data_IF_494528086808
#
_entry.id   IF_494528086808
#
_cell.length_a   1.000
_cell.length_b   1.000
_cell.length_c   1.000
_cell.angle_alpha   90.00
_cell.angle_beta   90.00
_cell.angle_gamma   90.00
#
_symmetry.space_group_name_H-M   'P 1'
#
loop_
_entity.id
_entity.type
_entity.pdbx_description
1 polymer ?
#
# COMPACT_ATOMS: atom_id res chain seq x y z
N UNK A 1 -0.20 -6.97 -1.53
CA UNK A 1 -0.90 -6.07 -0.68
C UNK A 1 -0.95 -6.62 0.47
N UNK A 2 0.51 -6.49 1.14
CA UNK A 2 0.27 -6.84 2.91
C UNK A 2 1.85 -5.81 3.20
N UNK A 3 2.49 -5.01 2.74
CA UNK A 3 3.58 -4.25 3.13
C UNK A 3 3.38 -3.47 3.97
N UNK A 4 2.16 -3.04 4.38
CA UNK A 4 1.48 -1.62 5.30
C UNK A 4 1.27 -2.38 6.77
N UNK A 5 1.08 -3.72 6.81
CA UNK A 5 1.28 -5.17 7.91
C UNK A 5 3.08 -5.34 8.35
N UNK A 6 3.70 -4.90 7.57
CA UNK A 6 5.18 -5.30 8.22
C UNK A 6 6.15 -3.59 8.83
N UNK A 7 5.65 -2.32 7.62
CA UNK A 7 5.80 -1.57 8.18
C UNK A 7 6.03 -1.12 9.67
N UNK A 8 6.88 -0.71 10.05
CA UNK A 8 7.78 -0.10 11.71
C UNK A 8 7.68 -1.56 12.44
N UNK A 9 7.81 -2.80 11.97
CA UNK A 9 8.05 -3.93 12.83
C UNK A 9 8.68 -4.98 12.13
N UNK A 10 8.34 -5.31 10.88
CA UNK A 10 9.27 -6.36 10.29
C UNK A 10 9.49 -6.22 8.80
N UNK A 11 9.32 -5.09 8.33
CA UNK A 11 9.61 -4.57 6.76
C UNK A 11 11.47 -5.32 6.12
N UNK A 12 11.89 -4.75 7.31
CA UNK A 12 13.33 -4.70 6.49
C UNK A 12 13.33 -6.74 7.02
N UNK A 13 12.86 -7.48 7.65
CA UNK A 13 13.10 -8.77 8.56
C UNK A 13 12.29 -9.23 7.20
N UNK A 14 11.41 -9.07 6.74
CA UNK A 14 10.26 -9.56 5.77
C UNK A 14 11.13 -9.48 3.68
N UNK A 15 11.76 -7.97 3.55
CA UNK A 15 12.23 -7.69 2.92
C UNK A 15 13.61 -8.25 2.25
N UNK A 16 14.30 -9.15 3.56
CA UNK A 16 15.69 -9.87 3.32
C UNK A 16 14.92 -11.22 2.96
N UNK A 17 14.06 -11.44 3.52
CA UNK A 17 13.57 -13.43 3.52
C UNK A 17 12.94 -13.67 1.61
N UNK A 18 12.54 -12.52 1.12
CA UNK A 18 11.93 -12.32 -0.01
C UNK A 18 13.20 -12.08 -0.98
N UNK A 19 13.95 -11.03 -0.72
CA UNK A 19 15.68 -11.71 -1.30
C UNK A 19 16.52 -12.71 -1.42
N UNK A 20 16.42 -13.37 -0.32
CA UNK A 20 16.71 -14.50 -0.31
C UNK A 20 16.24 -15.54 -0.61
N UNK A 21 15.19 -15.80 -1.02
CA UNK A 21 14.05 -16.52 -1.62
C UNK A 21 14.27 -16.46 -3.68
N UNK A 22 14.80 -15.12 -3.56
CA UNK A 22 14.66 -14.81 -5.31
C UNK A 22 15.97 -15.56 -6.07
N UNK A 23 16.40 -15.75 -7.14
CA UNK A 23 17.76 -16.15 -7.64
C UNK A 23 17.99 -14.78 -8.39
N UNK A 24 19.04 -14.58 -8.70
CA UNK A 24 19.99 -13.61 -9.28
C UNK A 24 18.97 -13.12 -10.58
N UNK A 25 18.53 -12.16 -10.98
CA UNK A 25 17.71 -11.37 -12.00
C UNK A 25 16.08 -11.90 -11.66
N UNK A 26 15.73 -12.20 -10.58
CA UNK A 26 14.50 -12.88 -10.19
C UNK A 26 13.68 -11.05 -9.90
N UNK A 27 12.52 -11.25 -10.11
CA UNK A 27 11.84 -10.23 -9.98
C UNK A 27 11.02 -9.95 -8.80
N UNK A 28 10.81 -8.97 -7.98
CA UNK A 28 9.89 -9.06 -7.15
C UNK A 28 8.81 -7.55 -7.45
N UNK A 29 7.68 -8.34 -7.28
CA UNK A 29 6.71 -6.76 -7.70
C UNK A 29 5.48 -6.63 -6.14
N UNK A 30 5.79 -5.32 -6.33
CA UNK A 30 4.57 -5.03 -4.96
C UNK A 30 3.76 -4.23 -4.95
N UNK A 31 2.33 -4.11 -4.46
CA UNK A 31 1.32 -3.28 -5.05
C UNK A 31 0.92 -3.09 -3.54
N UNK A 32 1.29 -1.61 -3.14
CA UNK A 32 0.06 -1.20 -1.65
C UNK A 32 -0.42 -0.35 -2.10
N UNK A 33 -0.99 -0.01 -0.60
CA UNK A 33 -1.93 1.65 -0.68
C UNK A 33 -0.85 2.80 -0.25
N UNK A 34 -0.86 3.63 -1.43
CA UNK A 34 -0.35 5.01 -1.63
C UNK A 34 -0.40 6.35 -0.57
N UNK A 35 0.26 6.29 0.21
CA UNK A 35 0.20 7.27 0.82
C UNK A 35 0.29 9.20 0.30
N UNK A 36 -0.42 10.16 0.30
CA UNK A 36 -0.21 11.31 -0.25
C UNK A 36 1.55 12.14 0.43
N UNK A 37 1.80 11.48 1.91
CA UNK A 37 3.03 11.68 2.42
C UNK A 37 3.94 10.62 3.12
N UNK A 38 5.37 11.17 3.43
CA UNK A 38 6.00 10.46 4.01
C UNK A 38 5.82 9.62 4.67
N UNK A 39 4.68 9.60 5.69
CA UNK A 39 4.27 8.87 6.84
C UNK A 39 3.01 7.99 6.59
N UNK A 40 3.73 7.09 7.12
CA UNK A 40 2.55 5.70 7.28
C UNK A 40 1.85 5.99 7.82
N UNK A 41 0.41 5.65 7.46
CA UNK A 41 -0.97 6.21 7.86
C UNK A 41 -2.33 5.01 7.82
N UNK A 42 -3.05 4.55 8.34
CA UNK A 42 -4.31 4.31 8.48
C UNK A 42 -4.45 3.00 7.24
N UNK A 43 -3.29 2.26 7.30
CA UNK A 43 -3.16 1.62 5.60
C UNK A 43 -2.41 1.80 4.54
N UNK A 44 -2.02 3.27 4.52
CA UNK A 44 -1.48 4.19 3.55
C UNK A 44 -0.02 4.12 3.92
N UNK A 45 0.91 3.81 2.53
CA UNK A 45 2.44 3.63 2.90
C UNK A 45 2.73 4.18 2.03
N UNK A 46 4.07 4.72 2.55
CA UNK A 46 5.27 5.97 2.24
C UNK A 46 5.97 5.38 0.24
N UNK A 47 5.65 5.58 -0.77
CA UNK A 47 6.14 4.93 -1.89
C UNK A 47 7.62 5.11 -2.03
N UNK A 48 8.45 6.26 -1.66
CA UNK A 48 9.52 6.58 -1.67
C UNK A 48 9.90 5.79 -0.86
N UNK A 49 9.58 5.54 0.39
CA UNK A 49 10.19 4.64 1.68
C UNK A 49 10.56 3.66 1.26
N UNK A 50 9.36 2.53 0.57
CA UNK A 50 9.21 1.39 0.23
C UNK A 50 10.31 1.28 -0.61
N UNK A 51 10.46 1.94 -1.61
CA UNK A 51 11.82 1.55 -2.55
C UNK A 51 13.11 1.90 -2.27
N UNK A 52 13.12 2.89 -1.11
CA UNK A 52 14.75 3.01 -0.47
C UNK A 52 14.78 1.88 0.24
N UNK A 53 13.70 1.60 1.20
CA UNK A 53 14.08 0.21 2.14
C UNK A 53 14.74 -0.88 1.32
N UNK A 54 13.82 -1.22 0.42
CA UNK A 54 13.73 -2.59 -0.85
C UNK A 54 15.87 -1.90 -1.36
N UNK A 55 15.97 -1.00 -1.68
CA UNK A 55 17.19 -0.98 -1.90
C UNK A 55 18.37 -0.89 -1.02
N UNK A 56 17.93 -0.42 0.02
CA UNK A 56 18.71 -0.71 1.44
C UNK A 56 18.90 -2.68 1.53
N UNK A 57 18.28 -3.47 1.43
CA UNK A 57 18.05 -4.72 1.03
C UNK A 57 19.01 -5.31 0.20
N UNK A 58 19.33 -4.50 -0.84
CA UNK A 58 19.94 -5.25 -2.45
C UNK A 58 19.50 -5.33 -3.23
N UNK A 59 17.84 -4.63 -3.27
CA UNK A 59 16.91 -5.20 -4.82
C UNK A 59 17.52 -3.33 -5.68
N UNK A 60 17.42 -3.77 -7.02
CA UNK A 60 17.55 -3.12 -7.73
C UNK A 60 16.55 -2.36 -7.97
N UNK A 61 15.62 -1.31 -8.14
CA UNK A 61 14.71 -0.81 -7.98
C UNK A 61 14.10 -0.58 -10.12
N UNK A 62 13.57 -1.06 -10.93
CA UNK A 62 13.07 -1.32 -12.19
C UNK A 62 12.46 -0.39 -12.80
N UNK A 63 11.60 -0.14 -11.87
CA UNK A 63 10.47 0.94 -12.12
C UNK A 63 8.95 0.75 -11.44
N UNK A 64 8.13 1.59 -11.99
CA UNK A 64 6.75 1.93 -11.50
C UNK A 64 5.42 1.68 -12.25
N UNK A 65 4.18 1.23 -12.18
CA UNK A 65 3.05 1.18 -13.12
C UNK A 65 1.62 2.13 -12.15
N UNK A 66 1.26 2.82 -12.79
CA UNK A 66 -0.14 3.52 -12.21
C UNK A 66 -1.20 2.48 -12.68
N UNK A 67 -0.74 1.13 -12.80
CA UNK A 67 -2.25 0.48 -13.33
C UNK A 67 -3.19 0.18 -11.97
N UNK A 68 -2.80 0.52 -10.92
CA UNK A 68 -3.73 0.10 -9.69
C UNK A 68 -3.96 1.33 -8.90
N UNK A 69 -3.33 2.79 -9.75
CA UNK A 69 -3.86 4.07 -9.03
C UNK A 69 -5.43 4.52 -8.91
N UNK A 70 -5.77 4.96 -7.75
CA UNK A 70 -6.89 5.60 -8.13
C UNK A 70 -7.13 7.13 -7.82
N UNK A 71 -6.88 8.13 -9.17
CA UNK A 71 -7.18 9.45 -8.31
C UNK A 71 -8.36 10.08 -7.51
N UNK A 72 -9.71 8.98 -7.35
CA UNK A 72 -10.61 9.39 -6.48
C UNK A 72 -10.64 8.81 -5.04
N UNK A 73 -9.33 8.55 -5.02
CA UNK A 73 -9.06 8.30 -3.71
C UNK A 73 -8.69 9.34 -2.30
N UNK A 74 -9.15 9.93 -1.79
CA UNK A 74 -9.27 11.45 -0.90
C UNK A 74 -7.92 11.41 -0.27
N UNK A 75 -7.74 9.91 0.89
CA UNK A 75 -6.89 9.13 1.68
C UNK A 75 -7.39 9.87 3.26
N UNK A 76 -8.57 10.77 3.18
CA UNK A 76 -9.42 11.50 4.31
C UNK A 76 -10.61 10.54 5.27
N UNK A 77 -10.08 9.36 5.07
CA UNK A 77 -11.35 8.53 5.76
C UNK A 77 -10.97 8.19 7.23
N UNK A 78 -12.14 8.76 7.98
CA UNK A 78 -11.70 7.77 9.67
C UNK A 78 -10.76 6.31 9.76
N UNK A 79 -11.53 5.69 8.74
CA UNK A 79 -10.63 4.59 9.11
C UNK A 79 -9.83 4.12 7.87
N UNK A 80 -9.63 5.07 7.49
CA UNK A 80 -8.22 4.65 6.26
C UNK A 80 -8.84 4.10 5.09
N UNK A 81 -8.17 3.39 4.95
CA UNK A 81 -8.01 2.23 2.94
C UNK A 81 -8.97 0.98 3.67
N UNK A 82 -9.92 0.98 4.99
CA UNK A 82 -10.43 0.09 5.34
C UNK A 82 -11.85 0.76 5.12
N UNK A 83 -12.19 1.67 5.36
CA UNK A 83 -13.35 2.44 5.33
C UNK A 83 -13.88 2.08 3.40
N UNK A 84 -12.82 1.67 2.69
CA UNK A 84 -12.99 1.53 1.19
C UNK A 84 -13.31 0.21 0.34
N UNK A 85 -13.70 0.12 -0.36
CA UNK A 85 -13.81 -1.17 -1.09
C UNK A 85 -12.50 -2.04 -0.88
N UNK A 86 -12.67 -3.41 -0.65
CA UNK A 86 -13.70 -4.61 -0.88
C UNK A 86 -14.32 -4.87 0.57
N UNK A 87 -13.20 -3.62 1.61
CA UNK A 87 -13.53 -4.08 3.27
C UNK A 87 -14.86 -3.39 3.37
N UNK A 88 -14.92 -1.89 2.98
CA UNK A 88 -16.40 -1.34 3.57
C UNK A 88 -16.56 -1.44 5.17
N UNK A 89 -15.72 -1.16 6.29
CA UNK A 89 -15.82 -1.26 7.34
C UNK A 89 -16.08 0.10 7.93
N UNK A 90 -16.77 0.06 8.96
CA UNK A 90 -17.61 0.96 9.49
C UNK A 90 -16.25 1.98 10.70
N UNK A 91 -15.35 1.91 10.46
CA UNK A 91 -14.28 2.45 11.47
C UNK A 91 -14.43 3.81 11.87
N UNK A 92 -14.90 4.46 12.34
CA UNK A 92 -15.29 6.04 12.56
C UNK A 92 -15.84 6.59 12.29
N UNK A 93 -17.08 5.87 11.64
CA UNK A 93 -18.37 6.13 11.06
C UNK A 93 -18.85 5.96 12.50
N UNK A 94 -20.37 7.05 12.53
CA UNK A 94 -21.17 7.31 13.58
C UNK A 94 -22.58 6.40 13.19
N UNK A 95 -23.26 5.54 13.44
CA UNK A 95 -24.20 4.76 13.39
C UNK A 95 -24.88 4.95 12.04
N UNK A 96 -25.62 6.68 12.65
CA UNK A 96 -26.82 7.16 11.61
C UNK A 96 -25.65 7.80 10.10
N UNK A 97 -24.68 7.83 10.06
CA UNK A 97 -24.21 7.66 8.70
C UNK A 97 -23.31 6.52 7.75
N UNK A 98 -23.46 5.07 8.60
CA UNK A 98 -22.45 4.09 7.88
C UNK A 98 -23.11 3.84 6.00
N UNK A 99 -24.28 3.96 6.29
CA UNK A 99 -25.14 3.64 4.90
C UNK A 99 -25.01 4.35 3.85
N UNK A 100 -24.87 5.66 4.40
CA UNK A 100 -24.78 6.63 3.38
C UNK A 100 -22.83 7.08 3.17
N UNK A 101 -21.83 6.94 4.20
CA UNK A 101 -20.41 6.58 3.90
C UNK A 101 -20.19 5.66 3.10
N UNK A 102 -20.71 4.59 3.57
CA UNK A 102 -20.48 2.97 2.71
C UNK A 102 -20.51 3.08 0.78
N UNK A 103 -21.94 4.27 0.76
CA UNK A 103 -22.34 4.09 -0.58
C UNK A 103 -21.50 5.00 -1.51
N UNK A 104 -20.60 6.19 -0.58
CA UNK A 104 -19.87 7.07 -1.34
C UNK A 104 -18.66 6.37 -1.22
N UNK A 105 -18.22 5.76 -0.34
CA UNK A 105 -16.71 4.91 -0.55
C UNK A 105 -16.92 3.89 -1.98
N UNK A 106 -18.19 3.21 -2.03
CA UNK A 106 -18.44 2.19 -3.61
C UNK A 106 -18.22 2.54 -4.67
N UNK A 107 -18.50 4.30 -4.30
CA UNK A 107 -18.38 5.47 -5.82
C UNK A 107 -16.75 5.40 -5.78
N UNK A 108 -15.98 5.63 -4.80
CA UNK A 108 -14.59 6.30 -5.12
C UNK A 108 -13.72 4.56 -5.64
N UNK A 109 -14.24 3.52 -4.91
CA UNK A 109 -13.92 2.16 -5.06
C UNK A 109 -12.20 1.99 -4.15
N UNK A 110 -12.11 0.65 -4.97
CA UNK A 110 -10.67 0.63 -4.29
C UNK A 110 -9.87 1.78 -3.77
N UNK A 111 -8.64 1.82 -2.99
CA UNK A 111 -7.66 2.59 -2.41
C UNK A 111 -6.44 3.42 -3.55
N UNK A 112 -6.28 4.01 -3.71
CA UNK A 112 -4.81 4.00 -4.90
C UNK A 112 -3.75 3.80 -4.22
N UNK A 113 -3.28 2.68 -5.55
CA UNK A 113 -2.49 2.14 -5.22
C UNK A 113 -0.73 1.98 -5.97
N UNK A 114 0.36 2.29 -5.28
CA UNK A 114 1.40 2.29 -6.20
C UNK A 114 1.57 0.60 -6.77
N UNK A 115 2.48 0.22 -7.82
CA UNK A 115 2.94 -0.94 -8.42
C UNK A 115 4.37 -0.72 -8.64
N UNK A 116 4.93 -1.46 -7.47
CA UNK A 116 6.56 -1.17 -8.16
C UNK A 116 7.60 -2.80 -8.49
N UNK A 117 8.13 -2.57 -9.30
CA UNK A 117 9.31 -3.69 -10.02
C UNK A 117 10.74 -3.47 -9.24
N UNK A 118 11.08 -4.72 -9.02
CA UNK A 118 12.35 -4.91 -8.06
C UNK A 118 13.18 -5.87 -9.07
N UNK A 119 14.63 -5.82 -9.14
CA UNK A 119 14.96 -7.06 -9.49
C UNK A 119 16.28 -7.60 -8.22
N UNK A 120 16.46 -8.70 -7.94
CA UNK A 120 17.62 -8.93 -7.27
C UNK A 120 18.86 -9.59 -8.69
N UNK A 121 19.93 -8.53 -8.12
CA UNK A 121 21.17 -8.67 -9.42
C UNK A 121 21.78 -9.83 -9.10
#
# INVERSE_FOLDING_TARGET
RNYHNWVGSSEFEKLRAVFKTLKPGGIFGITDHRSDSTVDEKGYTCEPCMIRDAEAVGFIYVGSSQINANPKDTKDYPGGVWNLPPSLRDRGLKKSEIKKMQKLYKEIGESDRYTLKFMKP
#
